data_IF_382499431295
#
_entry.id   IF_382499431295
#
_cell.length_a   1.000
_cell.length_b   1.000
_cell.length_c   1.000
_cell.angle_alpha   90.00
_cell.angle_beta   90.00
_cell.angle_gamma   90.00
#
_symmetry.space_group_name_H-M   'P 1'
#
loop_
_entity.id
_entity.type
_entity.pdbx_description
1 polymer ?
#
# COMPACT_ATOMS: atom_id res chain seq x y z
N UNK A 1 -1.07 -10.86 -36.30
CA UNK A 1 -0.71 -11.37 -35.36
C UNK A 1 -1.61 -10.72 -34.19
N UNK A 2 -2.45 -10.83 -33.35
CA UNK A 2 -3.33 -10.14 -32.23
C UNK A 2 -2.34 -11.26 -30.91
N UNK A 3 -1.44 -10.18 -30.59
CA UNK A 3 -0.64 -10.71 -29.48
C UNK A 3 -1.44 -10.31 -28.32
N UNK A 4 -2.56 -11.36 -27.54
CA UNK A 4 -2.59 -11.24 -26.29
C UNK A 4 -1.96 -11.41 -25.30
N UNK A 5 -1.86 -9.91 -24.52
CA UNK A 5 -0.90 -9.64 -23.25
C UNK A 5 -2.15 -10.67 -22.34
N UNK A 6 -1.28 -11.42 -21.73
CA UNK A 6 -2.07 -12.03 -20.76
C UNK A 6 -2.19 -11.07 -19.58
N UNK A 7 -3.25 -10.90 -19.14
CA UNK A 7 -3.85 -9.80 -18.59
C UNK A 7 -3.68 -10.82 -16.69
N UNK A 8 -3.62 -9.82 -16.04
CA UNK A 8 -3.55 -10.51 -14.60
C UNK A 8 -5.24 -11.25 -14.04
N UNK A 9 -4.75 -12.29 -13.07
CA UNK A 9 -6.06 -12.65 -12.89
C UNK A 9 -7.29 -11.57 -12.16
N UNK A 10 -8.31 -11.48 -12.54
CA UNK A 10 -9.29 -10.44 -12.29
C UNK A 10 -8.89 -9.02 -12.95
N UNK A 11 -8.03 -8.53 -13.68
CA UNK A 11 -8.11 -7.35 -14.81
C UNK A 11 -8.68 -8.03 -16.02
N UNK A 12 -10.25 -7.62 -16.29
CA UNK A 12 -11.08 -7.75 -17.08
C UNK A 12 -11.10 -6.19 -18.18
N UNK A 13 -12.02 -6.15 -19.78
CA UNK A 13 -11.79 -5.06 -20.19
C UNK A 13 -12.03 -3.38 -19.18
N UNK A 14 -13.45 -3.90 -18.34
CA UNK A 14 -14.20 -3.53 -17.62
C UNK A 14 -13.02 -2.50 -16.48
N UNK A 15 -12.48 -3.01 -15.99
CA UNK A 15 -11.39 -2.52 -15.24
C UNK A 15 -10.20 -2.18 -15.96
N UNK A 16 -9.73 -1.91 -17.14
CA UNK A 16 -8.92 -1.35 -18.02
C UNK A 16 -9.65 -0.38 -18.32
N UNK A 17 -10.19 -0.12 -18.82
CA UNK A 17 -11.44 1.09 -19.16
C UNK A 17 -11.54 1.50 -18.53
N UNK A 18 -11.86 1.32 -16.88
CA UNK A 18 -12.10 2.55 -15.67
C UNK A 18 -10.67 2.87 -15.42
N UNK A 19 -9.63 2.49 -15.42
CA UNK A 19 -8.56 2.52 -14.86
C UNK A 19 -7.83 3.39 -15.91
N UNK A 20 -8.02 3.15 -17.26
CA UNK A 20 -7.35 4.09 -18.08
C UNK A 20 -8.65 5.59 -18.04
N UNK A 21 -9.56 5.57 -18.10
CA UNK A 21 -10.51 6.64 -17.93
C UNK A 21 -9.41 7.70 -17.01
N UNK A 22 -9.67 7.55 -15.52
CA UNK A 22 -8.94 7.49 -14.39
C UNK A 22 -7.72 8.53 -14.81
N UNK A 23 -6.90 7.71 -15.33
CA UNK A 23 -5.57 7.97 -15.04
C UNK A 23 -5.30 9.32 -16.45
N UNK A 24 -6.19 9.29 -17.93
CA UNK A 24 -6.73 10.02 -18.92
C UNK A 24 -6.91 11.26 -18.43
N UNK A 25 -7.99 11.47 -17.07
CA UNK A 25 -8.50 12.66 -16.65
C UNK A 25 -7.87 13.21 -15.74
N UNK A 26 -6.62 12.32 -15.06
CA UNK A 26 -6.06 13.06 -13.91
C UNK A 26 -5.57 14.14 -14.12
N UNK A 27 -4.96 14.97 -13.33
CA UNK A 27 -4.63 16.22 -12.84
C UNK A 27 -3.05 15.78 -12.79
N UNK A 28 -2.06 16.71 -13.63
CA UNK A 28 -0.51 16.56 -12.76
C UNK A 28 -0.87 16.81 -11.39
N UNK A 29 -1.45 17.44 -10.60
CA UNK A 29 -1.77 17.79 -9.07
C UNK A 29 -2.11 16.39 -8.26
N UNK A 30 -3.08 16.11 -8.94
CA UNK A 30 -3.63 14.48 -8.14
C UNK A 30 -2.67 13.56 -8.44
N UNK A 31 -2.30 13.69 -9.44
CA UNK A 31 -0.83 12.44 -9.05
C UNK A 31 -0.16 12.43 -8.60
N UNK A 32 0.28 13.76 -8.49
CA UNK A 32 1.21 14.48 -7.75
C UNK A 32 0.78 13.96 -5.83
N UNK A 33 -0.50 14.09 -5.87
CA UNK A 33 -1.40 13.98 -4.37
C UNK A 33 -1.61 12.43 -4.23
N UNK A 34 -1.79 11.31 -5.25
CA UNK A 34 -1.49 10.03 -5.16
C UNK A 34 -0.41 9.62 -4.69
N UNK A 35 0.78 10.41 -5.30
CA UNK A 35 2.41 9.58 -4.50
C UNK A 35 2.92 10.64 -3.01
N UNK A 36 2.23 11.42 -2.86
CA UNK A 36 2.24 12.40 -1.92
C UNK A 36 1.32 11.65 -0.55
N UNK A 37 0.22 10.89 -0.98
CA UNK A 37 -0.52 10.40 0.10
C UNK A 37 -0.16 9.08 1.17
N UNK A 38 1.01 8.72 0.67
CA UNK A 38 1.53 7.30 0.98
C UNK A 38 2.19 8.27 2.50
N UNK A 39 3.10 9.47 1.98
CA UNK A 39 3.84 10.27 2.69
C UNK A 39 2.80 10.70 4.19
N UNK A 40 1.71 11.01 3.58
CA UNK A 40 0.74 12.01 4.91
C UNK A 40 0.16 10.64 6.03
N UNK A 41 0.21 10.12 6.08
CA UNK A 41 -0.08 8.97 7.33
C UNK A 41 0.89 9.11 7.93
N UNK A 42 0.57 9.76 9.36
CA UNK A 42 0.81 10.18 10.38
C UNK A 42 1.43 9.21 11.42
N UNK A 43 0.96 7.89 11.23
CA UNK A 43 1.54 6.52 11.78
C UNK A 43 2.68 6.42 11.48
N UNK A 44 3.34 6.37 10.19
CA UNK A 44 4.30 6.18 9.49
C UNK A 44 5.54 7.40 9.54
N UNK A 45 7.01 7.16 9.96
CA UNK A 45 7.88 8.11 9.92
C UNK A 45 9.17 7.10 8.56
N UNK A 46 9.44 8.00 7.96
CA UNK A 46 10.33 7.81 6.91
C UNK A 46 11.87 7.98 7.58
N UNK A 47 12.90 7.29 7.50
CA UNK A 47 13.79 7.23 8.01
C UNK A 47 14.97 6.46 7.01
N UNK A 48 16.48 6.79 6.80
CA UNK A 48 17.33 5.91 6.75
C UNK A 48 17.62 4.86 7.27
N UNK A 49 18.11 3.65 6.88
CA UNK A 49 18.56 2.71 7.37
C UNK A 49 19.79 2.05 6.85
N UNK A 50 20.84 1.62 7.53
CA UNK A 50 21.59 1.13 6.74
C UNK A 50 21.64 -0.64 6.13
N UNK A 51 21.74 -0.64 4.96
CA UNK A 51 21.02 -2.23 4.71
C UNK A 51 20.91 -2.97 5.25
N UNK A 52 22.61 -3.58 5.54
CA UNK A 52 22.88 -4.45 6.50
C UNK A 52 21.80 -4.62 7.94
N UNK A 53 21.11 -3.56 8.25
CA UNK A 53 20.00 -3.81 9.57
C UNK A 53 18.72 -3.66 9.47
N UNK A 54 18.04 -3.55 8.00
CA UNK A 54 17.13 -3.89 7.38
C UNK A 54 16.35 -5.24 7.73
N UNK A 55 16.92 -6.20 7.62
CA UNK A 55 15.98 -7.29 8.53
C UNK A 55 15.92 -6.98 9.45
N UNK A 56 16.59 -6.71 10.65
CA UNK A 56 16.42 -6.61 12.10
C UNK A 56 15.27 -5.35 12.14
N UNK A 57 14.99 -4.39 11.39
CA UNK A 57 14.30 -3.30 11.50
C UNK A 57 13.04 -4.37 10.91
N UNK A 58 13.05 -4.76 9.99
CA UNK A 58 11.16 -5.36 9.63
C UNK A 58 10.79 -6.85 11.01
N UNK A 59 12.06 -7.01 11.67
CA UNK A 59 11.55 -8.10 12.31
C UNK A 59 10.72 -7.27 13.68
N UNK A 60 11.68 -6.35 14.24
CA UNK A 60 10.83 -5.17 15.10
C UNK A 60 9.39 -5.02 14.59
N UNK A 61 9.08 -4.36 13.12
CA UNK A 61 8.16 -4.02 12.86
C UNK A 61 7.13 -4.72 13.06
N UNK A 62 7.44 -6.32 12.85
CA UNK A 62 6.40 -7.65 12.91
C UNK A 62 6.32 -7.79 14.13
N UNK A 63 6.98 -7.96 15.05
CA UNK A 63 6.49 -8.20 16.58
C UNK A 63 5.58 -7.03 17.27
N UNK A 64 6.09 -5.55 16.68
CA UNK A 64 5.05 -4.41 17.31
C UNK A 64 3.96 -4.80 16.21
N UNK A 65 3.51 -4.80 15.15
CA UNK A 65 2.29 -5.31 14.79
C UNK A 65 1.66 -6.18 15.31
N UNK A 66 2.09 -7.49 15.57
CA UNK A 66 1.53 -8.59 16.32
C UNK A 66 0.81 -7.91 17.90
N UNK A 67 1.78 -7.39 18.70
CA UNK A 67 1.84 -6.87 19.22
C UNK A 67 0.26 -6.04 19.80
N UNK A 68 0.42 -5.16 18.70
CA UNK A 68 -1.13 -4.07 18.55
C UNK A 68 -2.01 -4.69 18.40
N UNK A 69 -2.25 -5.72 17.33
CA UNK A 69 -3.23 -6.97 16.83
C UNK A 69 -3.84 -7.53 18.32
N UNK A 70 -2.89 -7.83 18.87
CA UNK A 70 -3.25 -8.67 20.79
C UNK A 70 -3.96 -8.11 21.43
N UNK A 71 -3.07 -6.45 21.34
CA UNK A 71 -3.98 -5.96 22.62
C UNK A 71 -5.41 -5.01 22.03
N UNK A 72 -5.70 -4.90 20.69
CA UNK A 72 -6.97 -4.84 20.13
C UNK A 72 -8.03 -5.77 20.07
N UNK A 73 -7.31 -7.21 20.37
CA UNK A 73 -8.10 -8.35 20.53
C UNK A 73 -8.67 -8.54 21.85
N UNK A 74 -8.01 -8.52 23.13
CA UNK A 74 -8.09 -8.09 24.24
C UNK A 74 -8.97 -7.30 24.80
N UNK A 75 -9.12 -6.01 24.57
CA UNK A 75 -9.87 -5.35 24.80
C UNK A 75 -11.62 -5.01 24.31
N UNK A 76 -11.85 -6.22 23.07
CA UNK A 76 -12.88 -5.94 22.54
C UNK A 76 -13.46 -7.53 23.34
N UNK A 77 -13.15 -8.61 24.22
CA UNK A 77 -13.58 -9.61 24.81
C UNK A 77 -13.91 -8.94 26.61
N UNK A 78 -13.09 -8.17 26.39
CA UNK A 78 -13.44 -7.20 27.93
C UNK A 78 -14.76 -6.78 28.11
N UNK A 79 -15.52 -5.99 27.44
CA UNK A 79 -17.06 -5.54 26.94
C UNK A 79 -18.02 -6.17 26.76
#
# INVERSE_FOLDING_TARGET
MRNRKKLPKGWDEKRIKMVLAHYEAQTEEDAVAEDESVFKDKSQTMMEVPVRLVPVVREIIARDEAGRRGRVSTRRKTK
#
